data_IF_271039622899
#
_entry.id   IF_271039622899
#
_cell.length_a   1.000
_cell.length_b   1.000
_cell.length_c   1.000
_cell.angle_alpha   90.00
_cell.angle_beta   90.00
_cell.angle_gamma   90.00
#
_symmetry.space_group_name_H-M   'P 1'
#
loop_
_entity.id
_entity.type
_entity.pdbx_description
1 polymer ?
#
# COMPACT_ATOMS: atom_id res chain seq x y z
N UNK A 1 8.87 6.85 -3.37
CA UNK A 1 9.27 5.48 -3.19
C UNK A 1 9.03 4.91 -4.56
N UNK A 2 10.07 4.44 -4.86
CA UNK A 2 10.39 3.96 -6.33
C UNK A 2 9.77 2.68 -6.92
N UNK A 3 8.69 2.68 -7.99
CA UNK A 3 7.91 1.89 -8.13
C UNK A 3 8.29 0.33 -7.38
N UNK A 4 7.35 0.10 -6.76
CA UNK A 4 6.56 -0.97 -6.13
C UNK A 4 5.85 -1.83 -6.58
N UNK A 5 5.99 -3.27 -6.91
CA UNK A 5 4.74 -3.96 -7.55
C UNK A 5 3.44 -3.83 -6.20
N UNK A 6 2.61 -4.37 -6.48
CA UNK A 6 1.60 -4.93 -5.32
C UNK A 6 2.52 -5.30 -4.10
N UNK A 7 2.18 -6.36 -4.89
CA UNK A 7 2.54 -7.28 -3.66
C UNK A 7 4.29 -6.92 -2.69
N UNK A 8 4.95 -6.31 -3.33
CA UNK A 8 5.97 -5.46 -2.62
C UNK A 8 5.27 -4.43 -1.27
N UNK A 9 4.56 -3.39 -1.70
CA UNK A 9 3.73 -2.16 -1.26
C UNK A 9 2.93 -3.45 0.29
N UNK A 10 2.28 -4.06 -0.28
CA UNK A 10 1.09 -4.69 0.58
C UNK A 10 2.00 -5.33 1.66
N UNK A 11 3.24 -6.01 1.26
CA UNK A 11 4.00 -6.49 2.56
C UNK A 11 5.03 -5.81 2.97
N UNK A 12 5.10 -4.59 2.34
CA UNK A 12 5.84 -3.46 3.76
C UNK A 12 4.49 -3.23 4.39
N UNK A 13 3.11 -2.74 4.18
CA UNK A 13 2.14 -2.36 4.77
C UNK A 13 2.03 -3.09 6.07
N UNK A 14 1.90 -4.89 5.51
CA UNK A 14 2.19 -5.93 6.62
C UNK A 14 3.34 -5.82 7.48
N UNK A 15 4.50 -5.58 7.43
CA UNK A 15 5.83 -5.43 7.90
C UNK A 15 5.37 -4.03 8.92
N UNK A 16 4.80 -3.06 8.25
CA UNK A 16 4.30 -1.97 9.33
C UNK A 16 3.48 -2.33 10.01
N UNK A 17 2.66 -3.01 10.17
CA UNK A 17 1.58 -3.55 11.13
C UNK A 17 2.27 -4.13 12.01
N UNK A 18 2.99 -5.12 11.45
CA UNK A 18 3.60 -6.29 12.97
C UNK A 18 4.79 -5.12 13.75
N UNK A 19 4.97 -4.19 13.31
CA UNK A 19 6.11 -2.91 13.99
C UNK A 19 5.07 -2.41 14.69
N UNK A 20 4.44 -1.96 14.80
CA UNK A 20 3.33 -1.80 15.74
C UNK A 20 2.98 -2.42 17.15
N UNK A 21 2.95 -3.87 16.45
CA UNK A 21 2.86 -4.77 18.49
C UNK A 21 4.38 -5.10 19.03
N UNK A 22 5.60 -3.66 18.54
CA UNK A 22 6.20 -3.84 19.71
C UNK A 22 5.84 -3.06 20.63
N UNK A 23 5.96 -3.97 22.23
CA UNK A 23 5.54 -2.93 23.24
C UNK A 23 6.34 -1.70 24.08
N UNK A 24 7.75 -1.25 22.75
CA UNK A 24 8.59 -0.40 23.08
C UNK A 24 8.06 0.93 22.28
N UNK A 25 7.00 0.73 21.57
CA UNK A 25 6.91 2.21 20.39
C UNK A 25 7.00 3.55 21.03
N UNK A 26 7.38 4.56 21.26
CA UNK A 26 7.49 5.49 21.39
C UNK A 26 6.52 6.29 20.93
N UNK A 27 6.07 7.30 21.38
CA UNK A 27 4.66 7.86 20.12
C UNK A 27 5.03 8.35 18.87
N UNK A 28 6.43 9.28 19.07
CA UNK A 28 6.92 9.82 17.49
C UNK A 28 7.34 8.42 16.60
N UNK A 29 7.46 7.34 16.79
CA UNK A 29 8.24 6.47 16.04
C UNK A 29 6.18 5.90 15.87
N UNK A 30 5.31 5.79 16.53
CA UNK A 30 3.40 5.13 16.01
C UNK A 30 3.50 6.23 15.26
N UNK A 31 3.37 7.95 15.36
CA UNK A 31 3.25 8.47 14.07
C UNK A 31 3.58 8.56 13.16
N UNK A 32 4.82 8.41 12.61
CA UNK A 32 5.97 8.36 11.77
C UNK A 32 5.53 6.72 11.39
N UNK A 33 4.99 5.64 12.12
CA UNK A 33 4.75 4.66 10.99
C UNK A 33 3.42 4.37 10.79
N UNK A 34 2.58 5.63 11.20
CA UNK A 34 1.21 5.79 10.76
C UNK A 34 1.37 6.60 9.72
N UNK A 35 2.04 7.79 9.14
CA UNK A 35 1.82 8.06 8.18
C UNK A 35 2.16 7.73 6.77
N UNK A 36 3.54 6.25 7.36
CA UNK A 36 3.74 5.56 6.47
C UNK A 36 2.84 4.51 6.05
N UNK A 37 2.27 3.98 6.95
CA UNK A 37 1.19 3.33 6.74
C UNK A 37 -0.12 3.86 5.78
N UNK A 38 -0.20 4.94 5.46
CA UNK A 38 -1.18 6.21 5.13
C UNK A 38 -0.58 5.98 3.99
N UNK A 39 0.47 6.33 3.43
CA UNK A 39 0.83 6.09 2.56
C UNK A 39 1.11 5.28 1.30
N UNK A 40 1.39 4.21 1.90
CA UNK A 40 1.28 3.20 1.45
C UNK A 40 0.37 2.24 1.07
N UNK A 41 -0.81 2.72 1.62
CA UNK A 41 -2.47 2.18 2.09
C UNK A 41 -2.73 2.79 0.53
N UNK A 42 -2.15 4.30 0.32
CA UNK A 42 -2.47 5.45 -0.91
C UNK A 42 -2.24 4.32 -1.97
N UNK A 43 -0.94 4.09 -2.42
CA UNK A 43 0.27 3.70 -3.43
C UNK A 43 -0.67 2.21 -3.62
N UNK A 44 -1.08 1.36 -3.02
CA UNK A 44 -1.62 0.46 -3.23
C UNK A 44 -3.01 0.54 -3.80
N UNK A 45 -3.87 1.21 -3.49
CA UNK A 45 -5.57 1.55 -4.25
C UNK A 45 -5.11 2.49 -5.29
N UNK A 46 -4.40 2.82 -5.75
CA UNK A 46 -3.31 3.49 -6.97
C UNK A 46 -3.19 2.26 -7.77
N UNK A 47 -2.25 1.45 -7.58
CA UNK A 47 -2.47 0.02 -8.37
C UNK A 47 -3.34 -0.41 -8.53
N UNK A 48 -4.33 -0.98 -7.90
CA UNK A 48 -5.69 -1.38 -8.09
C UNK A 48 -6.38 -0.18 -8.74
N UNK A 49 -6.44 0.36 -8.52
CA UNK A 49 -7.13 1.27 -9.50
C UNK A 49 -6.81 1.46 -10.94
N UNK A 50 -5.15 1.70 -11.28
CA UNK A 50 -4.60 1.32 -12.42
C UNK A 50 -5.08 -0.53 -13.02
N UNK A 51 -4.68 -1.05 -12.38
CA UNK A 51 -5.21 -2.48 -12.52
C UNK A 51 -6.35 -2.61 -13.09
N UNK A 52 -7.62 -1.70 -12.49
CA UNK A 52 -8.96 -1.94 -12.89
C UNK A 52 -9.34 -1.26 -14.17
N UNK A 53 -8.78 -0.19 -14.51
CA UNK A 53 -8.70 0.61 -15.60
C UNK A 53 -8.62 -0.17 -16.81
N UNK A 54 -7.46 -1.08 -16.55
CA UNK A 54 -6.26 -1.41 -17.93
C UNK A 54 -7.74 -2.71 -18.12
N UNK A 55 -8.08 -3.79 -17.26
CA UNK A 55 -9.00 -4.75 -17.45
C UNK A 55 -10.53 -4.31 -17.75
N UNK A 56 -10.85 -3.01 -17.58
CA UNK A 56 -12.10 -2.62 -18.26
C UNK A 56 -11.97 -2.21 -20.02
N UNK A 57 -10.67 -1.09 -20.29
CA UNK A 57 -10.41 -1.12 -21.38
C UNK A 57 -10.33 -2.12 -22.13
N UNK A 58 -9.75 -3.29 -21.67
CA UNK A 58 -9.60 -4.84 -22.53
C UNK A 58 -10.79 -4.99 -22.38
N UNK A 59 -11.51 -5.12 -21.56
CA UNK A 59 -13.12 -5.88 -21.90
C UNK A 59 -14.03 -4.88 -22.81
N UNK A 60 -13.64 -3.81 -22.92
CA UNK A 60 -14.14 -2.44 -24.00
C UNK A 60 -13.78 -3.22 -25.21
N UNK A 61 -12.52 -3.51 -25.90
CA UNK A 61 -11.78 -3.96 -26.73
C UNK A 61 -12.42 -5.18 -26.87
N UNK A 62 -12.48 -6.25 -26.34
CA UNK A 62 -13.37 -7.28 -26.98
C UNK A 62 -14.84 -7.62 -26.89
N UNK A 63 -15.72 -6.48 -27.25
CA UNK A 63 -17.09 -6.52 -27.36
C UNK A 63 -16.98 -5.87 -28.76
#
# INVERSE_FOLDING_TARGET
MKNLTFEEAAKQLDQLIHSFNKSDLTLEEALANYEEGVRLHQYCEGLLAEASNKFQEINERLK
#
